data_IF_642922411842
#
_entry.id   IF_642922411842
#
_cell.length_a   1.000
_cell.length_b   1.000
_cell.length_c   1.000
_cell.angle_alpha   90.00
_cell.angle_beta   90.00
_cell.angle_gamma   90.00
#
_symmetry.space_group_name_H-M   'P 1'
#
loop_
_entity.id
_entity.type
_entity.pdbx_description
1 polymer ?
#
# COMPACT_ATOMS: atom_id res chain seq x y z
N UNK A 1 -0.51 -4.74 -15.59
CA UNK A 1 0.18 -5.68 -14.68
C UNK A 1 -0.55 -6.68 -13.66
N UNK A 2 -2.10 -6.63 -13.38
CA UNK A 2 -2.80 -7.27 -12.43
C UNK A 2 -2.33 -8.86 -12.37
N UNK A 3 -2.64 -9.65 -13.76
CA UNK A 3 -2.24 -10.90 -14.16
C UNK A 3 -1.12 -11.06 -13.64
N UNK A 4 -0.21 -10.59 -14.33
CA UNK A 4 1.02 -10.98 -13.73
C UNK A 4 1.79 -10.74 -12.14
N UNK A 5 0.86 -9.78 -11.49
CA UNK A 5 0.84 -9.98 -10.20
C UNK A 5 0.56 -11.17 -9.28
N UNK A 6 -0.72 -11.35 -10.18
CA UNK A 6 -1.30 -12.68 -9.79
C UNK A 6 -0.28 -13.85 -9.67
N UNK A 7 -0.10 -14.34 -10.85
CA UNK A 7 0.82 -15.44 -11.33
C UNK A 7 2.39 -15.46 -10.85
N UNK A 8 2.40 -13.87 -10.05
CA UNK A 8 4.04 -13.89 -9.27
C UNK A 8 3.68 -14.13 -7.82
N UNK A 9 2.67 -13.99 -6.78
CA UNK A 9 1.94 -14.39 -5.93
C UNK A 9 1.87 -16.08 -5.92
N UNK A 10 1.13 -17.33 -6.76
CA UNK A 10 0.89 -17.84 -6.99
C UNK A 10 2.37 -18.88 -6.89
N UNK A 11 3.53 -17.91 -7.53
CA UNK A 11 4.59 -18.72 -7.63
C UNK A 11 5.99 -18.63 -5.99
N UNK A 12 5.48 -17.23 -5.76
CA UNK A 12 5.79 -16.91 -4.70
C UNK A 12 5.31 -16.54 -3.47
N UNK A 13 5.69 -17.54 -2.06
CA UNK A 13 5.14 -17.29 -0.85
C UNK A 13 4.74 -16.40 -0.07
N UNK A 14 5.98 -15.68 -0.54
CA UNK A 14 6.69 -14.39 0.27
C UNK A 14 6.05 -12.85 -0.67
N UNK A 15 5.56 -12.89 -1.90
CA UNK A 15 4.86 -12.29 -2.41
C UNK A 15 3.60 -11.75 -2.14
N UNK A 16 2.55 -11.00 -1.66
CA UNK A 16 1.65 -10.67 -2.14
C UNK A 16 1.16 -9.06 -2.27
N UNK A 17 0.02 -9.80 -2.95
CA UNK A 17 -0.31 -8.67 -4.26
C UNK A 17 -1.80 -8.08 -3.31
N UNK A 18 -2.07 -6.61 -2.73
CA UNK A 18 -3.38 -6.38 -2.52
C UNK A 18 -3.26 -5.21 -3.28
N UNK A 19 -4.91 -4.72 -3.41
CA UNK A 19 -5.51 -3.86 -4.27
C UNK A 19 -6.82 -3.57 -3.61
N UNK A 20 -6.91 -1.82 -3.79
CA UNK A 20 -7.65 -1.49 -2.75
C UNK A 20 -8.24 -0.17 -4.11
N UNK A 21 -9.74 0.32 -4.40
CA UNK A 21 -10.00 1.27 -5.27
C UNK A 21 -11.01 2.54 -4.40
N UNK A 22 -10.34 3.55 -4.63
CA UNK A 22 -11.30 4.82 -3.71
C UNK A 22 -11.99 5.50 -4.31
N UNK A 23 -13.17 4.94 -5.54
CA UNK A 23 -13.81 6.19 -6.19
C UNK A 23 -14.78 5.07 -7.10
N UNK A 24 -15.06 3.85 -7.03
CA UNK A 24 -15.71 3.20 -7.52
C UNK A 24 -17.36 3.88 -6.86
N UNK A 25 -18.46 3.40 -8.09
CA UNK A 25 -19.51 3.82 -7.83
C UNK A 25 -20.62 2.69 -6.84
N UNK A 26 -21.40 2.67 -6.31
CA UNK A 26 -22.12 1.84 -5.18
C UNK A 26 -22.34 0.37 -6.14
N UNK A 27 -22.78 0.58 -7.21
CA UNK A 27 -23.30 -0.39 -7.98
C UNK A 27 -22.11 -1.29 -9.16
N UNK A 28 -21.02 -0.98 -8.51
CA UNK A 28 -19.77 -1.27 -9.32
C UNK A 28 -19.37 -2.76 -9.48
N UNK A 29 -19.12 -3.89 -9.87
CA UNK A 29 -19.26 -5.00 -9.72
C UNK A 29 -17.67 -5.70 -8.62
N UNK A 30 -16.70 -4.54 -8.42
CA UNK A 30 -15.37 -4.76 -8.29
C UNK A 30 -15.67 -5.48 -6.57
N UNK A 31 -15.29 -6.41 -6.56
CA UNK A 31 -15.35 -7.94 -5.20
C UNK A 31 -14.26 -7.45 -4.11
N UNK A 32 -12.81 -6.39 -4.60
CA UNK A 32 -12.00 -6.48 -3.70
C UNK A 32 -11.96 -5.03 -2.83
N UNK A 33 -11.19 -4.81 -1.57
CA UNK A 33 -11.17 -3.62 -0.86
C UNK A 33 -11.44 -2.40 -1.73
N UNK A 34 -12.14 -1.31 -1.10
CA UNK A 34 -12.53 -0.13 -1.36
C UNK A 34 -12.12 0.92 -0.29
N UNK A 35 -12.03 2.08 -0.64
CA UNK A 35 -11.11 2.98 -0.20
C UNK A 35 -9.57 3.04 -0.47
N UNK A 36 -9.15 4.19 0.71
CA UNK A 36 -7.90 4.85 1.07
C UNK A 36 -6.70 3.51 1.41
N UNK A 37 -5.48 3.51 1.20
CA UNK A 37 -4.80 2.92 2.12
C UNK A 37 -4.98 3.53 3.20
N UNK A 38 -4.92 2.47 4.33
CA UNK A 38 -4.95 2.92 5.88
C UNK A 38 -3.89 2.26 6.93
N UNK A 39 -4.09 2.98 8.12
CA UNK A 39 -2.54 2.15 9.05
C UNK A 39 -3.21 0.62 9.32
N UNK A 40 -4.50 0.63 9.19
CA UNK A 40 -5.30 -0.74 10.33
C UNK A 40 -5.10 -1.13 9.22
N UNK A 41 -4.94 -1.30 7.57
CA UNK A 41 -4.94 -2.22 7.04
C UNK A 41 -3.65 -2.51 6.53
N UNK A 42 -2.50 -1.81 6.82
CA UNK A 42 -0.77 -2.12 6.42
C UNK A 42 -0.63 -3.00 7.96
N UNK A 43 -0.93 -2.54 9.22
CA UNK A 43 -0.98 -3.45 10.29
C UNK A 43 -1.54 -4.40 10.46
N UNK A 44 -2.78 -5.03 9.54
CA UNK A 44 -3.14 -6.46 8.97
C UNK A 44 -2.78 -7.30 7.98
N UNK A 45 -1.28 -6.90 6.90
CA UNK A 45 -0.48 -6.86 6.46
C UNK A 45 0.95 -6.75 6.71
N UNK A 46 1.24 -6.16 7.04
CA UNK A 46 2.80 -6.73 7.16
C UNK A 46 3.13 -7.31 9.27
N UNK A 47 4.11 -8.16 8.70
CA UNK A 47 4.05 -8.98 10.38
C UNK A 47 5.03 -8.40 10.89
N UNK A 48 6.16 -7.43 10.69
CA UNK A 48 7.47 -6.79 11.31
C UNK A 48 7.03 -5.12 11.00
N UNK A 49 6.78 -4.49 11.88
CA UNK A 49 6.53 -3.00 11.25
C UNK A 49 8.00 -2.45 11.88
N UNK A 50 8.23 -3.26 12.46
CA UNK A 50 9.81 -2.36 13.14
C UNK A 50 10.82 -2.28 11.96
N UNK A 51 11.01 -3.19 11.52
CA UNK A 51 11.92 -3.65 10.49
C UNK A 51 11.32 -3.95 9.08
N UNK A 52 10.69 -3.41 8.68
CA UNK A 52 9.73 -3.15 7.59
C UNK A 52 10.37 -2.04 6.71
N UNK A 53 10.58 -2.14 5.71
CA UNK A 53 10.99 -0.82 4.67
C UNK A 53 9.76 -0.96 3.87
N UNK A 54 9.38 0.49 3.97
CA UNK A 54 8.17 0.69 2.84
C UNK A 54 9.07 1.67 1.62
N UNK A 55 7.89 1.13 0.13
CA UNK A 55 8.65 1.92 -0.84
C UNK A 55 7.24 2.73 -1.15
N UNK A 56 7.05 3.86 -1.88
CA UNK A 56 6.22 4.79 -2.27
C UNK A 56 6.65 5.51 -3.34
N UNK A 57 5.66 5.16 -4.48
CA UNK A 57 5.65 6.00 -5.98
C UNK A 57 4.12 6.39 -6.38
N UNK A 58 4.19 7.09 -7.07
CA UNK A 58 3.13 7.77 -7.28
C UNK A 58 2.79 9.17 -7.61
N UNK A 59 1.26 9.43 -8.04
CA UNK A 59 0.84 11.22 -7.88
C UNK A 59 1.51 11.79 -6.25
N UNK A 60 1.64 12.98 -6.47
CA UNK A 60 2.21 13.95 -5.10
C UNK A 60 1.52 13.36 -4.07
N UNK A 61 0.32 13.43 -4.23
CA UNK A 61 -0.91 13.21 -3.00
C UNK A 61 -0.75 11.81 -2.43
N UNK A 62 -0.59 10.80 -3.29
CA UNK A 62 -0.63 9.78 -2.59
C UNK A 62 1.09 9.36 -1.95
N UNK A 63 2.39 9.80 -2.63
CA UNK A 63 3.23 9.84 -1.58
C UNK A 63 3.31 10.73 -0.68
N UNK A 64 3.21 11.77 -0.46
CA UNK A 64 2.91 12.82 0.84
C UNK A 64 1.97 12.15 1.58
N UNK A 65 0.87 11.75 1.24
CA UNK A 65 -0.63 11.01 1.61
C UNK A 65 0.75 9.45 2.97
N UNK A 66 1.10 8.82 1.87
CA UNK A 66 1.83 7.48 2.70
C UNK A 66 3.24 8.32 3.41
N UNK A 67 3.64 9.20 3.13
CA UNK A 67 4.72 9.85 4.06
C UNK A 67 3.72 10.14 5.61
N UNK A 68 2.80 10.67 5.80
CA UNK A 68 1.70 11.16 6.50
C UNK A 68 1.92 10.07 7.36
N UNK A 69 0.91 8.92 6.88
CA UNK A 69 0.73 7.63 7.23
C UNK A 69 1.43 7.30 8.15
N UNK A 70 2.84 6.86 7.23
CA UNK A 70 3.99 6.25 8.21
C UNK A 70 4.22 6.98 9.08
N UNK A 71 4.54 8.24 9.00
CA UNK A 71 5.21 8.78 10.47
C UNK A 71 4.32 9.34 11.23
N UNK A 72 3.12 9.54 11.20
CA UNK A 72 2.12 10.13 12.05
C UNK A 72 1.11 9.45 12.67
N UNK A 73 0.64 8.11 11.72
CA UNK A 73 -0.36 7.36 11.99
C UNK A 73 0.52 5.64 12.89
N UNK A 74 1.30 5.30 12.09
CA UNK A 74 1.81 4.42 12.54
C UNK A 74 3.39 4.68 12.87
N UNK A 75 3.36 6.16 13.33
CA UNK A 75 4.54 6.41 14.17
C UNK A 75 6.27 5.94 14.44
N UNK A 76 6.66 5.64 12.30
CA UNK A 76 7.53 4.76 12.24
C UNK A 76 8.45 5.56 11.75
N UNK A 77 9.94 5.53 12.09
CA UNK A 77 11.09 6.20 11.30
C UNK A 77 10.87 6.64 10.16
N UNK A 78 11.22 7.92 9.78
CA UNK A 78 11.04 8.43 8.15
C UNK A 78 12.19 7.28 7.05
N UNK A 79 13.37 6.90 8.01
CA UNK A 79 14.42 6.01 6.98
C UNK A 79 14.13 4.84 6.66
N UNK A 80 12.80 4.26 7.07
CA UNK A 80 12.09 3.23 7.21
C UNK A 80 11.45 3.58 5.50
N UNK A 81 11.38 4.56 5.48
CA UNK A 81 10.87 4.78 3.95
C UNK A 81 10.69 5.43 2.77
N UNK A 82 11.14 4.71 1.64
CA UNK A 82 11.54 5.63 0.37
C UNK A 82 10.50 5.74 -0.58
N UNK A 83 10.96 7.32 -0.80
CA UNK A 83 10.10 7.63 -1.40
C UNK A 83 10.59 8.46 -2.96
N UNK A 84 9.44 8.04 -4.53
CA UNK A 84 10.22 8.51 -5.55
C UNK A 84 9.21 9.30 -5.88
N UNK A 85 9.23 10.77 -5.67
CA UNK A 85 8.53 11.64 -6.57
C UNK A 85 8.96 12.41 -7.16
N UNK A 86 8.11 12.29 -8.38
CA UNK A 86 7.78 13.46 -9.98
C UNK A 86 7.25 14.37 -10.03
N UNK A 87 8.11 15.25 -9.76
CA UNK A 87 7.75 16.76 -9.61
C UNK A 87 9.11 17.34 -10.44
#
# INVERSE_FOLDING_TARGET
FNQEFRELEEKNPHFKFNVTCTRLAEEDPWSGRRGRISADWIKSIATDMENTVFYACGPTALVEGTEQLISKELGLPKEQLKLEKWG
#
